data_IF_115628815499
#
_entry.id   IF_115628815499
#
_cell.length_a   1.000
_cell.length_b   1.000
_cell.length_c   1.000
_cell.angle_alpha   90.00
_cell.angle_beta   90.00
_cell.angle_gamma   90.00
#
_symmetry.space_group_name_H-M   'P 1'
#
loop_
_entity.id
_entity.type
_entity.pdbx_description
1 polymer ?
#
# COMPACT_ATOMS: atom_id res chain seq x y z
N UNK A 1 -1.91 -34.08 -97.57
CA UNK A 1 -1.41 -33.88 -96.46
C UNK A 1 -1.65 -32.07 -96.52
N UNK A 2 -2.28 -32.90 -94.58
CA UNK A 2 -2.31 -31.70 -93.50
C UNK A 2 -3.05 -32.18 -92.44
N UNK A 3 -2.17 -32.19 -91.31
CA UNK A 3 -2.07 -32.48 -90.18
C UNK A 3 -3.08 -31.29 -88.93
N UNK A 4 -3.73 -32.24 -88.35
CA UNK A 4 -4.32 -31.56 -87.05
C UNK A 4 -3.98 -32.60 -85.85
N UNK A 5 -3.57 -32.14 -84.62
CA UNK A 5 -2.90 -32.63 -83.86
C UNK A 5 -4.11 -32.45 -82.56
N UNK A 6 -3.85 -34.15 -81.67
CA UNK A 6 -5.24 -33.92 -80.58
C UNK A 6 -4.44 -32.83 -79.51
N UNK A 7 -5.62 -31.90 -78.58
CA UNK A 7 -5.85 -31.34 -77.88
C UNK A 7 -5.76 -32.39 -76.50
N UNK A 8 -4.77 -32.21 -75.49
CA UNK A 8 -4.75 -32.62 -74.34
C UNK A 8 -5.10 -31.86 -73.24
N UNK A 9 -7.12 -31.75 -72.68
CA UNK A 9 -7.03 -31.06 -71.53
C UNK A 9 -6.70 -31.03 -70.28
N UNK A 10 -5.76 -29.88 -70.27
CA UNK A 10 -5.23 -30.31 -68.60
C UNK A 10 -6.12 -30.15 -67.55
N UNK A 11 -6.18 -31.13 -66.41
CA UNK A 11 -7.03 -31.47 -65.47
C UNK A 11 -6.26 -30.14 -64.09
N UNK A 12 -6.56 -29.19 -63.39
CA UNK A 12 -5.65 -28.44 -62.55
C UNK A 12 -6.67 -28.58 -61.31
N UNK A 13 -5.79 -29.16 -60.66
CA UNK A 13 -6.21 -29.84 -58.97
C UNK A 13 -6.66 -28.39 -58.31
N UNK A 14 -7.73 -28.00 -57.56
CA UNK A 14 -8.74 -27.10 -56.68
C UNK A 14 -7.46 -27.30 -55.06
N UNK A 15 -6.72 -26.42 -55.00
CA UNK A 15 -6.27 -26.49 -53.88
C UNK A 15 -7.48 -26.00 -52.78
N UNK A 16 -8.15 -26.76 -51.72
CA UNK A 16 -8.55 -26.18 -50.92
C UNK A 16 -8.02 -25.95 -49.75
N UNK A 17 -7.76 -24.33 -49.17
CA UNK A 17 -7.12 -23.90 -48.64
C UNK A 17 -7.78 -23.07 -47.41
N UNK A 18 -7.95 -24.71 -46.35
CA UNK A 18 -8.26 -24.62 -44.61
C UNK A 18 -7.78 -23.37 -44.85
N UNK A 19 -9.02 -22.40 -44.18
CA UNK A 19 -8.54 -21.21 -43.47
C UNK A 19 -8.78 -22.03 -41.58
N UNK A 20 -7.94 -22.10 -40.96
CA UNK A 20 -7.69 -22.07 -40.05
C UNK A 20 -7.73 -20.67 -38.99
N UNK A 21 -9.31 -20.29 -38.74
CA UNK A 21 -9.62 -19.35 -38.29
C UNK A 21 -9.02 -19.43 -36.59
N UNK A 22 -7.82 -18.68 -36.36
CA UNK A 22 -7.54 -19.05 -34.71
C UNK A 22 -8.23 -17.98 -34.61
N UNK A 23 -8.87 -18.29 -33.69
CA UNK A 23 -10.04 -17.40 -33.03
C UNK A 23 -8.91 -16.84 -31.31
N UNK A 24 -8.44 -15.84 -32.57
CA UNK A 24 -7.65 -14.88 -31.41
C UNK A 24 -9.18 -14.36 -30.23
N UNK A 25 -8.69 -15.25 -29.07
CA UNK A 25 -9.41 -14.77 -27.90
C UNK A 25 -9.58 -13.27 -27.59
N UNK A 26 -10.79 -12.80 -27.87
CA UNK A 26 -10.83 -11.47 -27.20
C UNK A 26 -10.45 -11.26 -26.15
N UNK A 27 -9.41 -10.53 -25.56
CA UNK A 27 -9.16 -10.55 -24.19
C UNK A 27 -10.43 -10.82 -23.13
N UNK A 28 -10.59 -11.64 -22.20
CA UNK A 28 -11.91 -11.57 -21.29
C UNK A 28 -11.85 -9.86 -21.12
N UNK A 29 -13.05 -9.13 -20.84
CA UNK A 29 -13.49 -8.09 -19.69
C UNK A 29 -12.63 -8.14 -18.95
N UNK A 30 -12.09 -7.30 -18.69
CA UNK A 30 -11.37 -7.36 -17.15
C UNK A 30 -12.37 -7.39 -16.21
N UNK A 31 -11.85 -8.65 -15.55
CA UNK A 31 -12.80 -8.58 -14.50
C UNK A 31 -13.01 -7.50 -12.93
N UNK A 32 -13.89 -7.48 -12.08
CA UNK A 32 -13.60 -6.43 -11.12
C UNK A 32 -12.34 -5.89 -10.43
N UNK A 33 -11.96 -4.66 -10.40
CA UNK A 33 -10.91 -4.32 -9.97
C UNK A 33 -10.97 -4.93 -8.48
N UNK A 34 -9.48 -5.30 -8.13
CA UNK A 34 -8.99 -5.68 -7.12
C UNK A 34 -8.42 -4.38 -6.46
N UNK A 35 -8.17 -4.30 -5.18
CA UNK A 35 -7.21 -3.29 -4.53
C UNK A 35 -6.78 -4.03 -3.50
N UNK A 36 -5.31 -3.45 -3.37
CA UNK A 36 -4.48 -4.18 -2.01
C UNK A 36 -3.47 -3.00 -1.42
N UNK A 37 -3.95 -2.95 -0.44
CA UNK A 37 -3.00 -0.94 -0.23
C UNK A 37 -1.82 -2.34 1.20
N UNK A 38 -0.61 -2.10 0.57
CA UNK A 38 0.44 -2.60 1.87
C UNK A 38 0.50 -1.03 2.51
N UNK A 39 0.60 -1.72 3.52
CA UNK A 39 1.29 -0.82 4.89
C UNK A 39 2.55 -0.87 5.94
N UNK A 40 3.64 -0.32 5.43
CA UNK A 40 4.60 0.02 6.51
C UNK A 40 4.69 0.22 7.75
N UNK A 41 4.67 -0.06 9.08
CA UNK A 41 4.67 0.57 10.42
C UNK A 41 5.87 0.98 10.98
N UNK A 42 6.23 2.72 10.92
CA UNK A 42 7.29 3.26 11.41
C UNK A 42 8.64 2.82 9.90
N UNK A 43 7.81 3.27 8.76
CA UNK A 43 9.15 3.13 7.96
C UNK A 43 9.37 5.14 7.45
N UNK A 44 10.38 4.95 7.79
CA UNK A 44 10.87 6.64 7.18
C UNK A 44 11.07 6.38 5.84
N UNK A 45 10.73 7.33 4.67
CA UNK A 45 10.26 7.70 3.60
C UNK A 45 11.78 7.91 3.01
N UNK A 46 12.65 8.50 3.29
CA UNK A 46 13.94 8.71 2.48
C UNK A 46 14.79 7.20 3.25
N UNK A 47 14.54 6.11 4.01
CA UNK A 47 14.86 5.01 3.98
C UNK A 47 14.80 3.76 2.79
N UNK A 48 13.43 4.45 2.09
CA UNK A 48 13.26 3.89 0.66
C UNK A 48 14.14 3.79 -0.01
N UNK A 49 14.96 3.38 -1.57
CA UNK A 49 15.79 3.33 -2.13
C UNK A 49 15.37 4.35 -3.31
N UNK A 50 14.09 4.14 -4.14
CA UNK A 50 13.55 5.07 -4.98
C UNK A 50 13.47 6.70 -4.73
N UNK A 51 13.02 6.82 -3.37
CA UNK A 51 12.90 8.18 -2.27
C UNK A 51 14.37 8.84 -1.55
N UNK A 52 15.46 8.27 -2.52
CA UNK A 52 17.00 8.42 -2.33
C UNK A 52 17.72 8.41 -1.26
N UNK A 53 17.86 7.12 -0.66
CA UNK A 53 18.15 6.39 0.22
C UNK A 53 19.77 5.90 -0.38
N UNK A 54 20.74 6.05 0.25
CA UNK A 54 21.88 5.66 -0.79
C UNK A 54 22.62 3.92 -0.20
N UNK A 55 21.84 3.62 0.78
CA UNK A 55 22.21 2.14 1.55
C UNK A 55 22.12 0.70 -0.02
N UNK A 56 23.05 0.54 -0.08
CA UNK A 56 23.01 -0.36 -1.24
C UNK A 56 21.87 -1.74 -1.20
N UNK A 57 20.70 -1.83 -2.16
CA UNK A 57 19.93 -3.04 -1.86
C UNK A 57 19.09 -2.83 -1.13
N UNK A 58 18.77 -1.73 -0.38
CA UNK A 58 17.66 -1.16 1.03
C UNK A 58 16.19 -1.87 0.83
N UNK A 59 15.67 -1.57 -0.67
CA UNK A 59 14.25 -1.97 -0.94
C UNK A 59 14.42 -2.79 -2.24
N UNK A 60 14.69 -3.30 -2.96
CA UNK A 60 14.77 -3.65 -4.19
C UNK A 60 13.54 -3.80 -4.84
N UNK A 61 12.70 -4.46 -3.98
CA UNK A 61 11.32 -5.11 -4.38
C UNK A 61 10.02 -3.78 -4.18
N UNK A 62 10.42 -2.89 -3.49
CA UNK A 62 9.34 -1.48 -3.51
C UNK A 62 10.00 -0.50 -4.51
N UNK A 63 11.54 -0.77 -4.98
CA UNK A 63 11.92 -0.17 -6.05
C UNK A 63 11.31 -0.63 -7.20
N UNK A 64 11.20 -2.08 -7.74
CA UNK A 64 10.67 -2.77 -8.72
C UNK A 64 9.33 -2.62 -8.36
N UNK A 65 8.36 -1.93 -7.41
CA UNK A 65 6.92 -1.50 -7.45
C UNK A 65 6.94 -0.73 -7.98
N UNK A 66 7.52 0.66 -8.19
CA UNK A 66 7.64 2.08 -8.05
C UNK A 66 7.98 1.77 -10.04
N UNK A 67 8.99 1.28 -10.30
CA UNK A 67 9.57 1.10 -11.89
C UNK A 67 8.25 0.46 -12.84
N UNK A 68 7.10 -0.09 -11.84
CA UNK A 68 5.94 -1.01 -12.33
C UNK A 68 4.80 0.24 -12.48
N UNK A 69 4.90 1.42 -11.76
CA UNK A 69 3.59 2.08 -11.54
C UNK A 69 4.23 3.40 -11.29
N UNK A 70 3.61 4.36 -10.61
CA UNK A 70 3.52 5.61 -10.16
C UNK A 70 4.16 5.78 -8.72
N UNK A 71 5.05 6.86 -8.91
CA UNK A 71 5.08 7.23 -7.19
C UNK A 71 5.34 8.48 -6.69
N UNK A 72 4.79 9.16 -5.89
CA UNK A 72 4.47 10.10 -5.67
C UNK A 72 5.66 10.47 -4.39
N UNK A 73 5.90 11.91 -4.49
CA UNK A 73 7.15 12.53 -3.60
C UNK A 73 6.62 13.36 -2.67
N UNK A 74 5.97 14.06 -2.64
CA UNK A 74 4.64 14.78 -1.95
C UNK A 74 3.41 14.13 -1.26
N UNK A 75 3.83 13.16 -0.72
CA UNK A 75 2.37 12.59 -0.26
C UNK A 75 2.67 11.82 1.65
N UNK A 76 1.97 12.37 2.25
CA UNK A 76 1.70 13.10 3.64
C UNK A 76 0.29 12.07 4.59
N UNK A 77 0.99 11.39 5.41
CA UNK A 77 -0.69 10.93 6.17
C UNK A 77 -1.01 12.19 7.10
N UNK A 78 -1.60 12.37 7.89
CA UNK A 78 -2.30 12.96 8.29
C UNK A 78 -2.25 13.46 10.30
N UNK A 79 -1.69 12.30 10.59
CA UNK A 79 -1.41 11.99 11.89
C UNK A 79 0.02 10.69 12.00
N UNK A 80 0.99 11.15 12.82
CA UNK A 80 2.27 10.56 12.56
C UNK A 80 2.09 9.08 14.17
N UNK A 81 0.84 8.23 13.62
CA UNK A 81 0.58 7.05 14.82
C UNK A 81 -0.05 6.25 14.04
N UNK A 82 0.56 5.00 14.28
CA UNK A 82 -0.05 3.88 13.51
C UNK A 82 -1.96 4.10 13.61
N UNK A 83 -2.25 3.55 15.03
CA UNK A 83 -4.32 3.69 14.68
C UNK A 83 -4.73 4.77 14.75
N UNK A 84 -4.70 5.67 14.85
CA UNK A 84 -5.24 7.17 14.31
C UNK A 84 -4.95 7.04 12.93
N UNK A 85 -3.76 7.20 12.27
CA UNK A 85 -2.89 7.47 10.66
C UNK A 85 -3.84 6.27 10.09
N UNK A 86 -3.97 5.09 10.32
CA UNK A 86 -4.74 3.74 9.57
C UNK A 86 -6.28 4.36 9.39
N UNK A 87 -6.73 4.59 10.63
CA UNK A 87 -8.29 4.86 10.56
C UNK A 87 -8.48 6.27 9.75
N UNK A 88 -7.62 7.44 9.48
CA UNK A 88 -7.81 8.29 8.88
C UNK A 88 -7.92 7.72 7.45
N UNK A 89 -6.89 7.14 6.77
CA UNK A 89 -6.57 6.18 5.53
C UNK A 89 -8.36 5.82 4.87
N UNK A 90 -8.69 5.07 5.72
CA UNK A 90 -10.23 4.57 6.04
C UNK A 90 -11.66 4.89 5.88
N UNK A 91 -11.82 5.90 6.33
CA UNK A 91 -12.11 7.49 6.96
C UNK A 91 -12.38 8.16 5.94
N UNK A 92 -11.25 8.63 5.30
CA UNK A 92 -11.38 9.86 4.34
C UNK A 92 -11.19 11.43 5.26
N UNK A 93 -11.09 11.36 6.60
CA UNK A 93 -11.54 12.40 7.62
C UNK A 93 -10.25 12.34 8.60
N UNK A 94 -10.10 13.78 8.48
CA UNK A 94 -8.97 13.89 9.62
C UNK A 94 -9.48 13.30 11.43
N UNK A 95 -8.48 12.97 11.89
CA UNK A 95 -8.61 11.88 13.25
C UNK A 95 -9.52 13.13 14.71
N UNK A 96 -9.82 14.17 14.51
CA UNK A 96 -10.92 15.50 14.91
C UNK A 96 -12.05 15.37 14.33
N UNK A 97 -12.49 14.63 13.30
CA UNK A 97 -13.57 14.44 12.37
C UNK A 97 -14.08 12.93 12.33
N UNK A 98 -13.32 12.14 12.69
CA UNK A 98 -13.72 10.71 12.52
C UNK A 98 -13.98 10.75 14.05
N UNK A 99 -13.56 11.14 14.97
CA UNK A 99 -13.99 11.01 16.41
C UNK A 99 -12.49 9.80 16.90
N UNK A 100 -11.24 10.48 16.09
CA UNK A 100 -10.50 8.85 16.88
C UNK A 100 -8.86 9.71 16.77
N UNK A 101 -8.75 10.92 17.90
CA UNK A 101 -8.07 11.75 17.29
C UNK A 101 -6.64 11.21 18.05
N UNK A 102 -6.04 9.84 18.65
CA UNK A 102 -5.56 9.34 19.43
C UNK A 102 -5.71 7.72 19.09
N UNK A 103 -5.19 6.86 20.17
CA UNK A 103 -5.40 5.75 20.43
C UNK A 103 -7.11 5.20 20.64
N UNK A 104 -8.32 5.71 19.99
CA UNK A 104 -9.56 5.39 20.20
C UNK A 104 -10.62 4.74 18.87
N UNK A 105 -11.41 4.40 19.51
CA UNK A 105 -12.38 4.15 18.30
C UNK A 105 -12.96 5.34 17.42
N UNK A 106 -12.95 5.19 15.93
CA UNK A 106 -13.54 6.04 15.43
C UNK A 106 -15.62 6.52 15.73
N UNK A 107 -15.87 7.19 15.78
CA UNK A 107 -17.11 7.60 16.20
C UNK A 107 -18.08 6.66 15.39
N UNK A 108 -19.25 6.12 16.05
CA UNK A 108 -20.43 5.26 14.95
C UNK A 108 -20.73 5.44 13.89
N UNK A 109 -21.41 7.01 13.69
CA UNK A 109 -21.86 7.46 12.38
C UNK A 109 -20.78 7.58 11.72
N UNK A 110 -19.63 7.74 11.88
CA UNK A 110 -18.22 8.15 10.78
C UNK A 110 -18.72 6.89 9.63
N UNK A 111 -18.88 7.12 8.73
CA UNK A 111 -18.60 6.01 7.53
C UNK A 111 -16.83 5.21 7.20
N UNK A 112 -17.08 4.07 6.73
CA UNK A 112 -15.59 3.66 6.87
C UNK A 112 -15.64 3.07 5.28
N UNK A 113 -14.31 3.10 4.27
CA UNK A 113 -14.08 2.37 3.73
C UNK A 113 -14.55 0.58 3.14
N UNK A 114 -14.93 -0.38 4.16
CA UNK A 114 -15.08 -1.42 4.01
C UNK A 114 -16.39 -1.75 4.45
N UNK A 115 -17.87 -0.64 4.74
CA UNK A 115 -18.84 -0.82 4.64
C UNK A 115 -19.22 -0.59 3.43
N UNK A 116 -19.01 0.39 2.59
CA UNK A 116 -18.80 0.95 1.21
C UNK A 116 -18.27 -0.39 0.01
N UNK A 117 -17.32 -0.23 0.11
CA UNK A 117 -17.12 -2.26 -0.42
C UNK A 117 -17.37 -3.31 -0.02
N UNK A 118 -17.92 -3.55 0.84
CA UNK A 118 -18.91 -4.86 1.40
C UNK A 118 -19.93 -4.67 0.75
N UNK A 119 -20.82 -3.27 0.69
CA UNK A 119 -22.43 -3.45 -0.01
C UNK A 119 -21.79 -3.40 -1.59
N UNK A 120 -21.17 -3.14 -2.06
CA UNK A 120 -20.74 -3.01 -3.38
C UNK A 120 -20.19 -4.90 -3.56
N UNK A 121 -20.13 -5.75 -2.85
CA UNK A 121 -19.71 -7.39 -3.22
C UNK A 121 -18.43 -7.44 -3.26
N UNK A 122 -17.41 -6.65 -2.18
CA UNK A 122 -15.81 -6.91 -2.40
C UNK A 122 -16.01 -7.90 -0.78
N UNK A 123 -15.26 -8.90 -1.13
CA UNK A 123 -14.14 -9.42 0.00
C UNK A 123 -13.55 -8.79 0.76
N UNK A 124 -13.77 -8.34 1.90
CA UNK A 124 -13.05 -6.95 2.74
C UNK A 124 -11.95 -8.30 3.44
N UNK A 125 -10.62 -8.04 3.23
CA UNK A 125 -9.39 -8.57 3.99
C UNK A 125 -8.50 -8.01 4.98
N UNK A 126 -8.05 -8.26 6.27
CA UNK A 126 -7.11 -7.52 6.64
C UNK A 126 -5.89 -8.33 7.30
N UNK A 127 -4.48 -7.99 6.94
CA UNK A 127 -3.12 -9.30 7.55
C UNK A 127 -2.37 -8.01 7.98
N UNK A 128 -2.04 -8.10 9.42
CA UNK A 128 -1.38 -7.76 10.22
C UNK A 128 -2.05 -6.78 11.19
N UNK A 129 -2.11 -6.03 11.94
CA UNK A 129 -2.10 -4.71 12.57
C UNK A 129 -3.30 -4.38 12.76
N UNK A 130 -4.41 -5.40 13.00
CA UNK A 130 -6.01 -5.21 12.76
C UNK A 130 -6.66 -4.64 14.24
N UNK A 131 -6.08 -5.04 15.15
CA UNK A 131 -6.20 -3.93 16.06
C UNK A 131 -6.29 -2.15 16.33
N UNK A 132 -5.51 -2.15 15.73
CA UNK A 132 -4.98 -0.60 14.87
C UNK A 132 -6.50 0.01 14.40
N UNK A 133 -7.62 -0.45 14.57
CA UNK A 133 -8.94 0.16 13.64
C UNK A 133 -9.56 -0.29 14.07
N UNK A 134 -10.47 0.79 14.98
CA UNK A 134 -11.30 0.39 16.13
C UNK A 134 -12.87 1.27 16.02
N UNK A 135 -13.75 0.95 16.02
CA UNK A 135 -14.01 -0.31 16.78
C UNK A 135 -13.92 -2.12 15.81
N UNK A 136 -13.62 -3.02 16.45
CA UNK A 136 -13.42 -4.10 15.34
C UNK A 136 -13.84 -4.43 14.68
N UNK A 137 -15.86 -4.40 15.29
CA UNK A 137 -16.46 -5.43 14.98
C UNK A 137 -17.31 -4.30 13.54
N UNK A 138 -17.02 -3.49 13.18
CA UNK A 138 -17.35 -2.00 11.91
C UNK A 138 -16.45 -2.56 10.97
N UNK A 139 -14.83 -2.47 11.60
CA UNK A 139 -14.15 -2.57 10.24
C UNK A 139 -14.20 -3.91 9.76
N UNK A 140 -14.70 -4.90 10.17
CA UNK A 140 -15.15 -6.21 9.57
C UNK A 140 -14.38 -7.10 8.26
N UNK A 141 -13.84 -7.86 9.03
CA UNK A 141 -13.23 -9.19 8.28
C UNK A 141 -13.89 -10.24 7.75
N UNK A 142 -13.79 -10.72 6.47
CA UNK A 142 -14.10 -11.60 5.80
C UNK A 142 -13.61 -12.79 6.19
N UNK A 143 -12.08 -12.41 6.66
CA UNK A 143 -10.93 -13.52 6.69
C UNK A 143 -10.54 -12.86 7.94
N UNK A 144 -10.32 -14.47 9.16
CA UNK A 144 -9.95 -14.32 10.06
C UNK A 144 -9.29 -15.93 10.84
N UNK A 145 -8.47 -15.57 11.75
CA UNK A 145 -7.75 -17.06 12.56
C UNK A 145 -9.12 -17.41 13.44
N UNK A 146 -9.76 -16.84 13.43
CA UNK A 146 -11.15 -17.12 14.67
C UNK A 146 -12.37 -17.05 14.13
N UNK A 147 -12.99 -18.03 13.76
CA UNK A 147 -14.32 -18.31 13.24
C UNK A 147 -15.35 -17.65 14.40
N UNK A 148 -15.19 -17.76 15.48
CA UNK A 148 -15.78 -17.31 16.63
C UNK A 148 -16.02 -15.75 17.15
N UNK A 149 -15.05 -15.17 16.37
CA UNK A 149 -14.58 -13.73 16.45
C UNK A 149 -14.56 -13.16 15.03
N UNK A 150 -15.85 -12.80 14.41
CA UNK A 150 -15.94 -12.15 13.04
C UNK A 150 -15.45 -10.69 12.99
N UNK A 151 -14.25 -10.41 12.07
CA UNK A 151 -13.63 -8.90 12.59
C UNK A 151 -12.54 -9.12 13.13
N UNK A 152 -12.08 -10.12 13.75
CA UNK A 152 -10.55 -10.08 13.69
C UNK A 152 -9.09 -9.85 12.95
N UNK A 153 -9.85 -10.38 11.71
CA UNK A 153 -9.13 -10.75 10.81
C UNK A 153 -7.31 -11.38 10.91
N UNK A 154 -6.56 -10.96 9.99
CA UNK A 154 -4.83 -12.06 10.54
C UNK A 154 -4.12 -10.90 11.45
N UNK A 155 -4.12 -11.32 12.68
CA UNK A 155 -3.33 -10.90 13.43
C UNK A 155 -1.63 -10.80 13.57
N UNK A 156 -0.85 -9.87 14.53
CA UNK A 156 0.68 -10.21 14.46
C UNK A 156 0.87 -11.46 14.68
N UNK A 157 0.58 -12.27 15.72
CA UNK A 157 0.87 -12.96 16.59
C UNK A 157 0.78 -14.69 15.09
N UNK A 158 -0.70 -14.12 14.38
CA UNK A 158 -0.66 -15.22 13.71
C UNK A 158 0.42 -15.51 12.68
N UNK A 159 1.20 -14.03 12.40
CA UNK A 159 1.79 -13.73 11.22
C UNK A 159 3.50 -14.02 11.26
N UNK A 160 4.01 -14.50 13.09
CA UNK A 160 5.16 -14.62 13.42
C UNK A 160 5.69 -13.24 13.76
N UNK A 161 5.03 -12.51 14.84
CA UNK A 161 4.61 -11.51 15.27
C UNK A 161 5.19 -10.50 13.95
N UNK A 162 3.86 -10.53 13.02
CA UNK A 162 3.96 -9.68 11.75
C UNK A 162 5.07 -9.56 11.19
N UNK A 163 6.49 -10.68 10.73
CA UNK A 163 7.52 -10.36 10.38
C UNK A 163 7.86 -11.13 9.22
N UNK A 164 6.84 -13.00 9.57
CA UNK A 164 7.47 -14.04 8.53
C UNK A 164 6.67 -13.70 7.40
N UNK A 165 7.93 -13.91 6.54
CA UNK A 165 7.20 -13.59 5.01
C UNK A 165 6.51 -14.74 4.72
N UNK A 166 6.54 -15.86 5.18
CA UNK A 166 5.85 -17.49 4.43
C UNK A 166 4.41 -17.30 4.73
N UNK A 167 4.11 -17.11 6.18
CA UNK A 167 2.62 -16.72 6.89
C UNK A 167 2.10 -15.65 5.97
N UNK A 168 2.82 -14.61 5.81
CA UNK A 168 1.99 -13.28 4.55
C UNK A 168 1.74 -13.55 3.47
N UNK A 169 2.59 -14.81 2.72
CA UNK A 169 2.67 -15.33 1.39
C UNK A 169 1.27 -16.35 2.02
N UNK A 170 1.38 -17.00 2.82
CA UNK A 170 0.47 -17.76 3.16
C UNK A 170 -1.49 -17.23 2.77
N UNK A 171 -1.63 -16.11 3.95
CA UNK A 171 -2.79 -15.66 3.83
C UNK A 171 -3.17 -14.72 3.24
N UNK A 172 -2.26 -14.16 2.45
CA UNK A 172 -2.51 -13.46 0.72
C UNK A 172 -3.35 -14.49 -0.09
N UNK A 173 -2.40 -15.68 -0.29
CA UNK A 173 -2.91 -16.83 -1.16
C UNK A 173 -4.34 -17.15 -0.52
N UNK A 174 -4.63 -17.31 0.55
CA UNK A 174 -6.07 -17.62 0.94
C UNK A 174 -6.89 -16.89 0.34
N UNK A 175 -7.02 -15.23 0.40
CA UNK A 175 -7.29 -13.94 0.48
C UNK A 175 -7.92 -14.58 -1.20
N UNK A 176 -6.54 -14.51 -2.21
CA UNK A 176 -6.90 -14.78 -3.38
C UNK A 176 -7.53 -16.30 -3.95
N UNK A 177 -7.21 -17.11 -2.98
CA UNK A 177 -8.29 -18.33 -3.26
C UNK A 177 -9.72 -18.17 -3.32
N UNK A 178 -10.11 -17.43 -2.42
CA UNK A 178 -11.55 -17.47 -1.77
C UNK A 178 -12.37 -16.19 -2.56
N UNK A 179 -11.33 -15.15 -3.26
CA UNK A 179 -11.85 -14.45 -4.19
C UNK A 179 -12.44 -14.53 -5.53
N UNK A 180 -11.50 -15.88 -5.68
CA UNK A 180 -11.76 -17.15 -7.16
C UNK A 180 -12.97 -17.88 -7.23
N UNK A 181 -12.77 -18.83 -5.91
CA UNK A 181 -13.86 -19.36 -5.45
C UNK A 181 -15.22 -19.10 -5.09
N UNK A 182 -15.34 -17.14 -4.96
CA UNK A 182 -16.74 -16.66 -4.75
C UNK A 182 -16.96 -16.01 -5.69
N UNK A 183 -15.99 -15.85 -6.72
CA UNK A 183 -16.19 -14.52 -8.08
C UNK A 183 -16.44 -13.59 -7.86
N UNK A 184 -15.74 -12.84 -6.17
CA UNK A 184 -15.60 -11.79 -5.89
C UNK A 184 -14.20 -10.72 -5.85
N UNK A 185 -14.80 -9.71 -5.97
CA UNK A 185 -13.37 -8.82 -5.72
C UNK A 185 -13.12 -8.57 -4.87
N UNK A 186 -11.74 -8.52 -4.55
CA UNK A 186 -11.53 -8.33 -2.96
C UNK A 186 -10.79 -6.73 -2.35
N UNK A 187 -10.97 -6.43 -1.34
CA UNK A 187 -10.20 -5.20 -0.90
C UNK A 187 -9.29 -5.59 0.26
N UNK A 188 -8.03 -6.12 0.32
CA UNK A 188 -7.15 -6.13 1.00
C UNK A 188 -6.10 -5.25 1.85
N UNK A 189 -6.22 -5.04 3.03
CA UNK A 189 -5.18 -4.00 3.80
C UNK A 189 -3.96 -4.85 4.27
N UNK A 190 -2.54 -5.07 3.71
CA UNK A 190 -1.77 -6.04 4.07
C UNK A 190 -1.03 -4.83 5.06
N UNK A 191 -0.36 -5.32 6.44
CA UNK A 191 0.15 -4.08 7.37
C UNK A 191 1.21 -4.65 7.89
N UNK A 192 2.62 -4.55 7.32
CA UNK A 192 3.82 -5.43 7.74
C UNK A 192 4.34 -4.94 9.54
N UNK A 193 4.46 -5.20 9.58
CA UNK A 193 4.77 -4.61 11.51
C UNK A 193 6.43 -4.40 11.30
N UNK A 194 6.95 -4.62 10.60
CA UNK A 194 8.44 -4.01 10.13
C UNK A 194 8.37 -2.34 9.58
N UNK A 195 9.54 -1.54 9.92
CA UNK A 195 10.27 -1.95 10.39
C UNK A 195 10.31 -1.16 12.42
N UNK A 196 8.33 -0.87 12.29
CA UNK A 196 8.51 -1.18 13.71
C UNK A 196 9.02 -1.95 15.32
N UNK A 197 9.54 -1.53 15.95
CA UNK A 197 9.93 -1.59 17.07
C UNK A 197 9.22 -3.01 17.70
N UNK A 198 10.24 -4.12 18.23
CA UNK A 198 11.74 -3.81 18.16
C UNK A 198 12.42 -4.45 16.92
N UNK A 199 13.60 -3.30 16.74
CA UNK A 199 14.42 -3.54 15.44
C UNK A 199 14.62 -5.26 15.21
N UNK A 200 15.47 -5.56 14.13
CA UNK A 200 16.26 -7.23 13.55
C UNK A 200 17.46 -6.66 15.25
N UNK A 201 17.62 -7.95 15.57
CA UNK A 201 18.53 -8.27 16.48
C UNK A 201 18.04 -7.91 18.24
N UNK A 202 17.37 -6.84 18.33
CA UNK A 202 16.85 -6.52 19.80
C UNK A 202 15.94 -7.29 20.37
N UNK A 203 14.87 -7.86 19.40
CA UNK A 203 14.11 -8.37 20.06
C UNK A 203 14.24 -10.03 20.31
N UNK A 204 15.19 -10.14 19.81
CA UNK A 204 15.83 -11.98 19.78
C UNK A 204 15.29 -12.79 19.23
N UNK A 205 15.39 -13.70 19.16
CA UNK A 205 14.86 -15.36 18.40
C UNK A 205 13.33 -15.31 18.28
N UNK A 206 12.60 -14.73 18.98
CA UNK A 206 11.17 -14.07 19.14
C UNK A 206 10.53 -13.41 18.06
N UNK A 207 12.21 -12.19 17.78
CA UNK A 207 11.40 -10.91 16.37
C UNK A 207 12.39 -11.15 15.16
N UNK A 208 13.25 -12.43 15.44
CA UNK A 208 14.87 -12.37 14.39
C UNK A 208 14.28 -13.26 13.04
N UNK A 209 12.89 -13.26 12.55
CA UNK A 209 12.52 -13.81 11.05
C UNK A 209 13.79 -13.43 10.23
N UNK A 210 13.95 -14.58 8.93
CA UNK A 210 14.88 -14.11 8.44
C UNK A 210 14.95 -13.07 7.58
N UNK A 211 15.72 -12.47 6.67
CA UNK A 211 16.03 -11.78 6.00
C UNK A 211 16.91 -11.46 4.97
N UNK A 212 16.73 -11.31 3.90
CA UNK A 212 17.50 -11.64 2.39
C UNK A 212 19.12 -10.71 2.36
N UNK A 213 18.95 -9.82 3.88
CA UNK A 213 20.38 -8.90 3.98
C UNK A 213 20.50 -8.26 5.50
N UNK A 214 21.39 -8.34 5.94
CA UNK A 214 21.35 -7.87 7.75
C UNK A 214 22.48 -6.66 7.16
N UNK A 215 22.60 -5.32 7.65
CA UNK A 215 23.32 -4.03 7.36
C UNK A 215 24.13 -3.62 8.96
N UNK A 216 25.52 -3.60 9.02
CA UNK A 216 26.41 -3.10 9.77
C UNK A 216 26.49 -1.42 9.65
N UNK A 217 26.52 -0.91 10.68
CA UNK A 217 26.99 0.22 11.16
C UNK A 217 27.27 0.90 10.35
N UNK A 218 29.03 0.81 9.51
CA UNK A 218 29.07 1.31 8.45
C UNK A 218 28.86 1.57 6.81
N UNK A 219 27.43 0.59 6.94
CA UNK A 219 26.80 0.77 5.56
C UNK A 219 25.78 2.07 5.76
N UNK A 220 25.59 2.51 7.21
CA UNK A 220 24.27 2.55 7.10
C UNK A 220 24.57 4.89 6.61
N UNK A 221 23.81 5.05 6.03
CA UNK A 221 23.24 6.70 5.81
C UNK A 221 22.55 6.65 7.09
N UNK A 222 23.24 8.10 8.06
CA UNK A 222 22.61 8.51 8.87
C UNK A 222 21.21 9.62 8.64
N UNK A 223 19.96 9.57 8.96
CA UNK A 223 19.01 10.77 8.47
C UNK A 223 19.49 11.83 9.13
N UNK A 224 19.52 12.94 8.04
CA UNK A 224 20.26 14.37 8.59
C UNK A 224 18.99 14.85 9.43
N UNK A 225 17.81 14.70 9.97
CA UNK A 225 17.45 14.78 11.37
C UNK A 225 18.03 14.17 12.76
N UNK A 226 19.15 13.00 12.44
CA UNK A 226 19.48 12.17 13.68
C UNK A 226 21.09 12.64 13.48
N UNK A 227 21.63 12.73 15.21
CA UNK A 227 22.86 12.93 15.00
C UNK A 227 23.52 11.83 14.91
N UNK A 228 25.02 12.01 13.93
CA UNK A 228 25.72 10.66 13.31
C UNK A 228 26.60 11.09 14.54
N UNK A 229 26.34 9.51 15.47
CA UNK A 229 26.71 9.07 16.45
C UNK A 229 26.85 7.51 16.23
N UNK A 230 27.91 7.18 17.11
CA UNK A 230 28.54 5.53 16.52
C UNK A 230 26.80 4.68 16.99
N UNK A 231 26.42 4.73 18.39
CA UNK A 231 25.17 4.18 18.63
C UNK A 231 23.85 4.23 18.32
N UNK A 232 23.97 5.88 17.39
CA UNK A 232 22.66 5.67 16.51
C UNK A 232 22.84 5.05 15.20
N UNK A 233 24.16 5.10 15.18
CA UNK A 233 24.43 4.12 13.83
C UNK A 233 24.10 2.15 13.88
N UNK A 234 24.88 1.98 14.83
CA UNK A 234 24.18 0.92 15.39
C UNK A 234 23.00 0.47 15.36
N UNK A 235 21.51 1.68 16.21
CA UNK A 235 20.23 1.34 16.17
C UNK A 235 20.18 1.11 14.85
N UNK A 236 19.97 2.16 13.35
CA UNK A 236 19.78 2.35 12.62
C UNK A 236 20.07 1.42 11.99
N UNK A 237 21.53 0.71 11.97
CA UNK A 237 21.57 -0.79 10.92
C UNK A 237 20.66 -1.75 11.33
N UNK A 238 20.27 -1.89 12.73
CA UNK A 238 18.69 -2.87 12.86
C UNK A 238 17.87 -2.61 12.04
N UNK A 239 17.34 -1.27 11.92
CA UNK A 239 16.42 -0.58 11.81
C UNK A 239 16.53 -0.83 10.06
N UNK A 240 17.82 -0.30 9.27
CA UNK A 240 17.79 -1.05 8.36
C UNK A 240 17.64 -2.31 7.87
N UNK A 241 18.10 -3.31 8.59
CA UNK A 241 17.84 -4.60 8.59
C UNK A 241 16.34 -5.24 8.73
N UNK A 242 15.18 -4.15 9.28
CA UNK A 242 14.45 -4.14 9.51
C UNK A 242 13.35 -4.13 8.08
N UNK A 243 14.05 -2.65 7.57
CA UNK A 243 13.17 -2.11 6.51
C UNK A 243 13.56 -3.39 5.50
N UNK A 244 14.72 -3.99 5.17
CA UNK A 244 14.69 -5.04 4.25
C UNK A 244 13.47 -5.89 4.29
N UNK A 245 13.49 -6.49 5.99
CA UNK A 245 12.65 -7.95 6.01
C UNK A 245 11.40 -7.40 5.34
N UNK A 246 10.97 -5.86 5.67
CA UNK A 246 9.66 -5.31 5.23
C UNK A 246 9.52 -5.28 3.35
N UNK A 247 10.55 -5.50 2.42
CA UNK A 247 10.70 -4.90 1.58
C UNK A 247 10.75 -6.54 1.38
N UNK A 248 11.40 -7.59 1.68
CA UNK A 248 11.31 -9.17 1.63
C UNK A 248 9.24 -9.55 1.45
N UNK A 249 8.86 -8.77 2.76
CA UNK A 249 7.71 -9.05 2.67
C UNK A 249 6.71 -8.36 1.61
N UNK A 250 7.15 -7.35 0.70
CA UNK A 250 6.22 -6.42 -0.22
C UNK A 250 6.39 -7.45 -1.45
N UNK A 251 8.01 -8.13 -1.52
CA UNK A 251 8.22 -8.69 -2.77
C UNK A 251 7.73 -10.19 -2.62
N UNK A 252 7.42 -10.84 -1.57
CA UNK A 252 6.61 -12.27 -1.36
C UNK A 252 5.32 -11.76 -1.81
N UNK A 253 4.34 -10.68 -1.53
CA UNK A 253 3.25 -10.44 -1.91
C UNK A 253 2.68 -10.43 -3.30
N UNK A 254 3.73 -9.19 -3.68
CA UNK A 254 4.05 -9.19 -5.72
C UNK A 254 3.94 -9.96 -6.03
N UNK A 255 5.34 -10.95 -6.14
CA UNK A 255 5.00 -12.57 -6.38
C UNK A 255 3.56 -13.53 -6.42
N UNK A 256 3.07 -12.93 -5.23
CA UNK A 256 1.89 -14.19 -5.20
C UNK A 256 0.81 -13.80 -6.10
N UNK A 257 0.93 -12.34 -5.90
CA UNK A 257 -0.09 -11.64 -7.10
C UNK A 257 -0.32 -12.46 -8.58
N UNK A 258 1.36 -11.68 -8.55
CA UNK A 258 1.47 -12.23 -9.68
C UNK A 258 1.20 -13.86 -10.51
N UNK A 259 1.38 -14.99 -9.67
CA UNK A 259 1.44 -16.12 -9.37
C UNK A 259 0.28 -16.60 -9.43
N UNK A 260 -0.41 -16.21 -9.11
CA UNK A 260 -2.12 -16.18 -8.85
C UNK A 260 -2.86 -15.75 -10.23
N UNK A 261 -2.61 -14.68 -11.14
CA UNK A 261 -3.14 -14.53 -12.26
C UNK A 261 -3.88 -12.79 -11.42
N UNK A 262 -3.50 -12.48 -10.65
CA UNK A 262 -4.52 -10.87 -10.25
C UNK A 262 -3.42 -9.82 -10.27
N UNK A 263 -2.75 -9.95 -10.63
CA UNK A 263 -1.62 -8.71 -11.40
C UNK A 263 -2.46 -7.69 -12.26
N UNK A 264 -2.96 -8.14 -13.32
CA UNK A 264 -3.55 -7.03 -14.40
C UNK A 264 -4.89 -6.79 -13.79
N UNK A 265 -5.66 -7.18 -12.88
CA UNK A 265 -6.82 -6.62 -12.67
C UNK A 265 -6.72 -6.00 -10.90
N UNK A 266 -5.40 -5.51 -10.33
CA UNK A 266 -5.16 -5.37 -8.91
C UNK A 266 -4.48 -4.03 -8.88
N UNK A 267 -5.34 -3.12 -8.44
CA UNK A 267 -4.68 -1.67 -7.92
C UNK A 267 -4.04 -2.13 -7.04
N UNK A 268 -2.65 -1.77 -6.62
CA UNK A 268 -1.55 -1.62 -5.38
C UNK A 268 -1.21 -0.69 -5.12
N UNK A 269 -1.67 -0.25 -3.89
CA UNK A 269 -0.93 0.84 -2.99
C UNK A 269 0.15 0.73 -1.92
N UNK A 270 1.40 0.97 -1.84
CA UNK A 270 2.09 0.90 -1.10
C UNK A 270 2.33 2.05 0.00
N UNK A 271 2.05 2.55 1.00
CA UNK A 271 3.26 3.98 2.00
C UNK A 271 3.11 2.94 3.39
N UNK A 272 3.74 4.03 4.12
CA UNK A 272 4.03 3.91 5.34
C UNK A 272 2.90 4.59 6.10
N UNK A 273 2.47 4.20 7.61
CA UNK A 273 1.78 4.51 8.21
C UNK A 273 2.08 6.06 9.14
N UNK A 274 3.36 6.09 9.25
CA UNK A 274 3.97 7.38 9.83
C UNK A 274 5.25 7.23 9.54
N UNK A 275 5.79 8.27 9.89
CA UNK A 275 7.96 8.18 9.88
C UNK A 275 8.18 6.93 10.75
N UNK A 276 9.65 7.25 10.73
CA UNK A 276 10.18 6.21 11.59
C UNK A 276 10.00 6.60 13.27
N UNK A 277 10.28 4.96 14.49
CA UNK A 277 10.46 5.73 15.93
C UNK A 277 11.58 6.25 16.55
N UNK A 278 12.05 6.98 15.79
CA UNK A 278 13.33 7.96 15.53
C UNK A 278 12.55 9.57 16.36
N UNK A 279 13.97 10.13 17.47
CA UNK A 279 13.68 11.09 17.25
C UNK A 279 13.65 11.97 16.09
N UNK A 280 12.19 13.22 16.55
CA UNK A 280 12.18 14.23 15.26
C UNK A 280 11.29 13.41 13.93
N UNK A 281 10.71 12.24 14.51
CA UNK A 281 10.30 11.69 13.40
C UNK A 281 8.33 11.04 13.88
N UNK A 282 7.98 9.96 14.47
CA UNK A 282 7.19 9.36 14.97
C UNK A 282 6.47 10.45 16.16
N UNK A 283 5.31 10.30 16.69
CA UNK A 283 4.49 11.14 17.57
C UNK A 283 4.90 12.94 17.33
N UNK A 284 4.97 13.34 16.18
CA UNK A 284 5.00 14.78 15.45
C UNK A 284 4.55 15.02 14.48
N UNK A 285 4.01 15.89 14.44
CA UNK A 285 3.63 17.12 12.66
C UNK A 285 4.96 17.11 11.95
N UNK A 286 6.41 16.89 12.19
CA UNK A 286 7.38 17.47 11.38
C UNK A 286 7.40 16.35 9.88
N UNK A 287 8.22 17.10 8.99
CA UNK A 287 8.31 16.47 7.55
C UNK A 287 8.39 14.78 7.91
N UNK A 288 9.55 14.18 8.32
CA UNK A 288 10.04 13.00 8.88
C UNK A 288 8.89 12.30 9.71
N UNK A 289 8.03 12.94 10.33
CA UNK A 289 6.80 12.49 10.79
C UNK A 289 5.56 12.08 9.84
N UNK A 290 5.30 12.32 8.74
CA UNK A 290 4.26 12.64 8.22
C UNK A 290 4.39 12.18 6.99
N UNK A 291 5.83 12.68 5.86
CA UNK A 291 6.39 12.52 4.60
C UNK A 291 6.25 11.09 4.77
N UNK A 292 5.66 10.31 3.74
CA UNK A 292 5.54 8.69 3.52
C UNK A 292 5.89 8.85 1.82
N UNK A 293 6.48 7.43 1.61
CA UNK A 293 6.30 6.85 0.51
C UNK A 293 5.09 6.56 0.09
N UNK A 294 4.61 6.92 -0.99
CA UNK A 294 3.41 6.77 -1.64
C UNK A 294 3.63 6.02 -3.14
N UNK A 295 3.44 4.63 -3.56
CA UNK A 295 3.56 3.97 -4.37
C UNK A 295 2.33 3.40 -5.00
N UNK A 296 1.76 3.86 -6.52
CA UNK A 296 0.75 3.27 -7.05
C UNK A 296 0.96 2.13 -8.41
N UNK A 297 0.91 1.08 -8.05
CA UNK A 297 0.19 0.19 -9.92
C UNK A 297 -0.76 -0.35 -9.74
N UNK A 298 -1.10 -0.07 -11.25
CA UNK A 298 -2.72 -0.01 -11.61
C UNK A 298 -2.06 -0.48 -13.12
N UNK A 299 -1.95 -1.47 -13.47
CA UNK A 299 -1.63 -2.03 -15.15
C UNK A 299 -2.78 -0.95 -15.82
N UNK A 300 -2.00 -1.11 -17.02
CA UNK A 300 -2.83 -0.13 -17.92
C UNK A 300 -3.85 1.36 -17.72
N UNK A 301 -3.71 2.07 -16.20
CA UNK A 301 -3.71 3.21 -15.57
C UNK A 301 -2.97 3.90 -15.67
N UNK A 302 -1.80 3.77 -14.55
CA UNK A 302 -1.21 4.23 -13.97
C UNK A 302 0.49 4.21 -14.69
N UNK A 303 0.99 5.05 -15.01
CA UNK A 303 2.22 5.34 -16.21
C UNK A 303 3.09 4.34 -15.22
N UNK A 304 3.71 3.25 -15.67
CA UNK A 304 4.89 2.57 -15.33
C UNK A 304 6.42 3.97 -15.47
N UNK A 305 7.16 3.50 -14.03
CA UNK A 305 8.12 4.38 -13.74
C UNK A 305 7.62 5.94 -13.29
N UNK A 306 6.39 6.18 -13.53
CA UNK A 306 6.37 7.84 -13.53
C UNK A 306 6.59 8.20 -12.15
N UNK A 307 7.04 9.86 -12.10
CA UNK A 307 7.44 10.18 -10.68
C UNK A 307 6.28 11.25 -10.43
N UNK A 308 5.69 11.49 -9.58
CA UNK A 308 4.73 12.92 -9.43
C UNK A 308 5.89 13.49 -8.39
N UNK A 309 6.53 14.80 -9.19
CA UNK A 309 7.13 15.61 -8.34
C UNK A 309 6.54 17.13 -7.90
N UNK A 310 4.92 17.25 -8.45
CA UNK A 310 3.89 18.06 -8.24
C UNK A 310 3.13 18.73 -7.57
N UNK A 311 2.22 17.50 -7.45
CA UNK A 311 1.04 16.92 -6.47
C UNK A 311 1.35 16.82 -5.18
N UNK A 312 0.79 17.67 -4.03
CA UNK A 312 0.31 17.25 -2.69
C UNK A 312 -0.40 16.06 -2.85
N UNK A 313 -0.74 14.93 -2.05
CA UNK A 313 -1.89 14.32 -1.79
C UNK A 313 -1.69 13.54 -0.44
N UNK A 314 -2.80 13.33 0.29
CA UNK A 314 -2.96 13.45 1.72
C UNK A 314 -3.68 11.81 2.02
N UNK A 315 -3.15 11.37 2.87
CA UNK A 315 -4.15 10.23 3.64
C UNK A 315 -5.50 10.02 3.60
N UNK A 316 -6.14 11.43 4.09
CA UNK A 316 -7.63 11.34 3.76
C UNK A 316 -8.14 11.19 2.19
N UNK A 317 -6.94 11.32 1.40
CA UNK A 317 -7.33 11.11 -0.04
C UNK A 317 -7.48 9.33 -0.06
N UNK A 318 -7.28 8.83 0.64
CA UNK A 318 -7.20 7.16 -0.27
C UNK A 318 -8.60 6.82 0.20
N UNK A 319 -9.48 6.84 0.71
CA UNK A 319 -10.83 6.44 0.56
C UNK A 319 -11.38 7.06 -0.34
N UNK A 320 -11.70 8.59 -0.81
CA UNK A 320 -12.39 8.51 -1.91
C UNK A 320 -11.43 8.38 -3.21
N UNK A 321 -10.45 7.87 -3.13
CA UNK A 321 -9.78 7.72 -4.50
C UNK A 321 -9.90 6.07 -4.98
N UNK A 322 -10.00 5.11 -3.67
CA UNK A 322 -11.01 3.55 -3.97
C UNK A 322 -12.33 3.97 -3.99
N UNK A 323 -13.25 4.44 -3.33
CA UNK A 323 -14.63 4.76 -3.90
C UNK A 323 -14.78 4.76 -5.32
N UNK A 324 -13.81 5.66 -5.69
CA UNK A 324 -14.10 6.25 -7.38
C UNK A 324 -13.48 5.56 -8.30
N UNK A 325 -12.34 4.77 -8.00
CA UNK A 325 -11.85 3.67 -8.85
C UNK A 325 -12.59 2.38 -8.54
N UNK A 326 -13.20 2.34 -7.52
CA UNK A 326 -14.39 0.94 -7.72
C UNK A 326 -16.10 1.41 -8.33
N UNK A 327 -15.94 2.63 -8.92
CA UNK A 327 -16.76 3.36 -9.88
C UNK A 327 -18.15 3.28 -8.63
N UNK A 328 -17.90 3.89 -7.32
CA UNK A 328 -18.89 3.79 -6.25
C UNK A 328 -18.98 5.46 -5.80
N UNK A 329 -20.07 5.94 -5.33
CA UNK A 329 -20.19 7.29 -4.71
C UNK A 329 -19.21 7.81 -3.44
N UNK A 330 -18.89 8.97 -4.03
CA UNK A 330 -18.18 9.73 -2.62
C UNK A 330 -19.82 9.55 -1.40
N UNK A 331 -18.80 9.14 0.24
CA UNK A 331 -19.67 9.19 1.02
C UNK A 331 -19.94 10.97 1.89
N UNK A 332 -20.43 11.42 2.09
CA UNK A 332 -21.15 12.68 2.87
C UNK A 332 -19.67 12.71 4.01
N UNK A 333 -19.49 14.38 4.25
CA UNK A 333 -18.19 14.41 5.01
C UNK A 333 -17.05 14.34 4.88
N UNK A 334 -16.35 13.08 3.88
CA UNK A 334 -15.32 13.57 3.69
C UNK A 334 -14.15 14.68 3.79
N UNK A 335 -13.33 14.75 3.61
CA UNK A 335 -12.39 15.73 4.60
C UNK A 335 -11.28 15.79 2.88
N UNK A 336 -11.11 14.45 2.51
CA UNK A 336 -10.34 14.20 1.51
C UNK A 336 -11.10 14.37 0.22
N UNK A 337 -10.30 14.58 -0.89
CA UNK A 337 -10.65 14.49 -2.36
C UNK A 337 -9.99 13.49 -3.19
N UNK A 338 -10.52 12.90 -4.43
CA UNK A 338 -9.91 11.62 -4.87
C UNK A 338 -8.73 12.39 -5.80
N UNK A 339 -7.56 11.76 -5.44
CA UNK A 339 -6.54 11.65 -6.68
C UNK A 339 -6.71 11.15 -7.92
N UNK A 340 -8.00 10.11 -8.32
CA UNK A 340 -8.09 9.44 -8.88
C UNK A 340 -7.34 10.10 -10.46
N UNK A 341 -7.62 11.25 -11.08
CA UNK A 341 -7.25 11.65 -11.85
C UNK A 341 -5.65 12.35 -12.64
N UNK A 342 -4.91 12.01 -11.20
CA UNK A 342 -3.56 11.76 -11.34
C UNK A 342 -3.00 10.69 -11.60
N UNK A 343 -3.88 9.45 -10.80
CA UNK A 343 -3.16 8.14 -11.75
C UNK A 343 -3.34 7.75 -12.64
N UNK A 344 -4.58 8.35 -13.64
CA UNK A 344 -4.67 8.33 -15.03
C UNK A 344 -3.62 9.59 -15.58
N UNK A 345 -2.68 10.19 -15.21
CA UNK A 345 -1.84 11.25 -15.95
C UNK A 345 -2.59 12.35 -16.23
N UNK A 346 -3.75 12.80 -15.22
CA UNK A 346 -4.14 14.03 -15.57
C UNK A 346 -3.91 15.06 -14.51
N UNK A 347 -4.16 16.12 -14.34
CA UNK A 347 -3.76 17.02 -13.76
C UNK A 347 -4.70 17.29 -12.35
N UNK A 348 -4.28 17.85 -11.37
CA UNK A 348 -5.25 18.56 -9.79
C UNK A 348 -4.10 19.71 -9.26
N UNK A 349 -5.38 20.65 -9.59
CA UNK A 349 -5.27 21.90 -8.95
C UNK A 349 -5.64 22.40 -7.49
N UNK A 350 -5.94 21.53 -7.02
CA UNK A 350 -7.39 21.81 -5.47
C UNK A 350 -6.33 21.57 -4.48
N UNK A 351 -5.41 20.78 -4.56
CA UNK A 351 -4.43 20.24 -3.63
C UNK A 351 -3.27 21.25 -3.08
N UNK A 352 -3.29 22.06 -2.59
CA UNK A 352 -1.63 22.65 -2.70
C UNK A 352 -1.27 22.96 -1.88
N UNK A 353 -1.38 22.41 -0.33
CA UNK A 353 -1.02 22.09 0.65
C UNK A 353 -1.85 20.99 1.78
N UNK A 354 -0.64 20.57 2.24
CA UNK A 354 -1.27 19.40 3.57
C UNK A 354 -1.08 19.65 4.76
N UNK A 355 -2.70 19.20 5.61
CA UNK A 355 -2.76 19.17 7.09
C UNK A 355 -2.16 18.43 7.64
N UNK A 356 -1.51 18.36 9.28
CA UNK A 356 -1.39 17.32 9.83
C UNK A 356 -1.51 17.57 11.02
N UNK A 357 -1.98 16.87 12.23
CA UNK A 357 -2.07 16.59 13.29
C UNK A 357 -1.80 15.60 14.33
N UNK A 358 -1.10 16.58 15.71
CA UNK A 358 -0.72 15.04 16.32
C UNK A 358 -1.68 15.53 17.63
N UNK A 359 -2.14 14.41 18.07
CA UNK A 359 -3.24 15.44 19.96
C UNK A 359 -2.49 14.22 21.12
N UNK A 360 -2.45 13.06 21.04
CA UNK A 360 -2.53 12.34 22.80
C UNK A 360 -1.55 11.42 22.23
N UNK A 361 -0.71 10.78 23.21
CA UNK A 361 0.18 9.65 23.44
C UNK A 361 -0.43 8.27 23.34
N UNK A 362 -0.04 7.38 23.31
CA UNK A 362 -0.80 6.35 23.49
C UNK A 362 -1.48 6.25 24.79
N UNK A 363 -0.42 6.99 26.20
CA UNK A 363 -0.85 6.96 27.53
C UNK A 363 -1.88 8.52 27.60
N UNK A 364 -2.70 8.34 26.72
CA UNK A 364 -3.65 9.51 26.56
C UNK A 364 -2.99 11.48 27.09
N UNK A 365 -1.53 11.49 27.37
CA UNK A 365 -1.00 12.41 27.45
C UNK A 365 -1.02 13.83 25.77
N UNK A 366 -1.85 14.72 26.45
CA UNK A 366 -2.14 15.49 25.58
C UNK A 366 -1.20 16.48 25.01
N UNK A 367 -0.59 16.39 23.84
CA UNK A 367 0.49 16.98 22.97
C UNK A 367 -0.42 17.42 21.54
N UNK A 368 -1.05 18.60 21.67
CA UNK A 368 -1.27 19.21 20.48
C UNK A 368 -0.57 19.78 20.10
N UNK A 369 -0.67 19.30 18.35
CA UNK A 369 0.29 20.09 17.15
C UNK A 369 -0.56 20.15 15.91
N UNK A 370 -0.60 21.04 15.41
CA UNK A 370 -0.91 21.22 14.23
C UNK A 370 -0.07 21.72 12.90
N UNK A 371 -0.02 20.99 11.50
CA UNK A 371 1.17 21.88 10.45
C UNK A 371 0.53 21.72 9.13
N UNK A 372 0.66 22.77 8.41
CA UNK A 372 0.14 22.72 7.29
C UNK A 372 1.55 22.96 6.72
N UNK A 373 1.84 22.45 4.84
CA UNK A 373 2.95 22.23 4.74
C UNK A 373 2.75 22.47 3.04
N UNK A 374 3.64 23.23 2.45
CA UNK A 374 3.39 23.03 0.73
C UNK A 374 4.74 22.98 0.37
N UNK A 375 4.80 23.40 -1.23
CA UNK A 375 5.90 23.00 -1.48
C UNK A 375 7.19 23.53 -0.99
N UNK A 376 6.95 24.76 -0.37
CA UNK A 376 8.34 25.67 -0.17
C UNK A 376 8.09 25.74 1.33
N UNK A 377 7.49 26.05 1.96
CA UNK A 377 6.83 25.94 3.82
C UNK A 377 6.12 25.12 4.22
N UNK A 378 6.80 24.73 5.44
CA UNK A 378 5.89 24.38 6.89
C UNK A 378 5.71 25.14 7.51
N UNK A 379 4.65 25.53 8.53
CA UNK A 379 4.46 26.02 9.96
C UNK A 379 3.87 25.00 10.55
N UNK A 380 4.21 25.45 12.15
CA UNK A 380 3.66 24.26 12.93
C UNK A 380 3.34 24.79 13.83
N UNK A 381 2.19 24.79 14.49
CA UNK A 381 1.62 25.04 15.87
C UNK A 381 1.47 24.40 16.96
N UNK A 382 1.79 24.61 18.16
CA UNK A 382 2.07 23.83 19.16
C UNK A 382 0.94 24.94 20.63
N UNK A 383 -0.50 24.66 20.31
CA UNK A 383 -1.03 25.55 21.22
C UNK A 383 -0.84 25.12 22.91
#
# INVERSE_FOLDING_TARGET
>A
MTTIRPTLKRLLPALLVALCASSCGVPDEPGPINFLLITADDLEWSTVGVYGSHVEAITPNIDQLASEGLRFTNAHVNIAVCQPSRQTLLTGRYPHNNGAPGFHPIADDVPILQESLRRAGYLNGSIGKTRHLQPTERFGWDLGPDADNPGEGIWMHHLGNGRDIELYKKYTTEVLRLAKEESRPFWLMLNTHDPHKPFYGDGGEEYDYPVSREYLPEEIEVPGFLPDLPEVREELAKYYTSVRRADDIVGGILEILDDEGFRENTLVMFLSDNGSSFPFAKSNVYLNSTKTPWIVRWPGVAAAGRVDTSHFISGIDYMPTILEAAGLKEVPDMDGESFLALLKGEEQGWRTSVFTEYNTTFHELALHMRAIQNEDFGYIYNP
#
